data_IF_184257494692
#
_entry.id   IF_184257494692
#
_cell.length_a   1.000
_cell.length_b   1.000
_cell.length_c   1.000
_cell.angle_alpha   90.00
_cell.angle_beta   90.00
_cell.angle_gamma   90.00
#
_symmetry.space_group_name_H-M   'P 1'
#
loop_
_entity.id
_entity.type
_entity.pdbx_description
1 polymer ?
#
# COMPACT_ATOMS: atom_id res chain seq x y z
N UNK A 1 6.45 4.25 -7.58
CA UNK A 1 7.23 3.90 -6.76
C UNK A 1 8.40 3.56 -6.90
N UNK A 2 8.98 2.78 -7.57
CA UNK A 2 10.57 2.60 -8.21
C UNK A 2 11.35 3.80 -8.32
N UNK A 3 10.89 4.53 -9.56
CA UNK A 3 11.52 5.62 -9.43
C UNK A 3 11.71 6.81 -8.48
N UNK A 4 11.21 6.19 -7.28
CA UNK A 4 11.05 7.76 -5.94
C UNK A 4 12.31 6.62 -5.36
N UNK A 5 12.19 5.46 -5.36
CA UNK A 5 13.44 4.65 -4.54
C UNK A 5 14.50 4.64 -5.44
N UNK A 6 14.92 4.53 -6.43
CA UNK A 6 15.74 4.30 -7.25
C UNK A 6 16.64 6.28 -7.18
N UNK A 7 15.56 7.24 -6.69
CA UNK A 7 15.99 8.51 -6.73
C UNK A 7 17.04 8.57 -5.25
N UNK A 8 15.72 7.94 -4.50
CA UNK A 8 16.11 8.05 -2.94
C UNK A 8 18.21 7.96 -2.39
N UNK A 9 18.08 6.31 -3.25
CA UNK A 9 19.11 5.87 -3.26
C UNK A 9 20.01 6.46 -3.79
N UNK A 10 19.99 6.91 -4.65
CA UNK A 10 21.17 7.71 -5.70
C UNK A 10 21.58 8.94 -4.84
N UNK A 11 20.27 9.34 -3.92
CA UNK A 11 20.56 10.63 -3.15
C UNK A 11 21.79 10.32 -1.80
N UNK A 12 22.16 8.85 -1.61
CA UNK A 12 22.83 8.16 -0.75
C UNK A 12 21.88 7.60 0.44
N UNK A 13 20.73 7.38 0.20
CA UNK A 13 20.24 6.75 1.42
C UNK A 13 20.25 5.28 0.98
N UNK A 14 20.50 4.54 2.40
CA UNK A 14 20.52 2.99 2.06
C UNK A 14 18.73 2.88 2.45
N UNK A 15 18.16 2.19 1.35
CA UNK A 15 16.92 2.00 1.58
C UNK A 15 15.99 0.88 0.96
N UNK A 16 15.55 0.14 1.27
CA UNK A 16 14.47 -0.58 0.75
C UNK A 16 13.14 -0.23 0.23
N UNK A 17 12.63 -0.21 -0.65
CA UNK A 17 11.24 0.57 -0.86
C UNK A 17 10.02 -0.65 -1.45
N UNK A 18 9.24 -0.81 -0.64
CA UNK A 18 8.19 -1.37 -1.19
C UNK A 18 6.54 -1.38 -0.89
N UNK A 19 5.68 -1.98 -1.28
CA UNK A 19 4.21 -2.05 -1.46
C UNK A 19 3.63 -2.48 -0.66
N UNK A 20 2.57 -1.55 -0.21
CA UNK A 20 1.89 -2.25 0.89
C UNK A 20 0.47 -1.56 1.04
N UNK A 21 -0.61 -1.89 1.85
CA UNK A 21 -1.44 -1.57 1.45
C UNK A 21 -2.79 -2.65 0.91
N UNK A 22 -3.57 -1.74 0.02
CA UNK A 22 -4.60 -2.40 -1.00
C UNK A 22 -3.54 -2.63 -2.44
N UNK A 23 -2.47 -1.88 -2.76
CA UNK A 23 -2.26 -2.05 -3.88
C UNK A 23 -1.20 -3.43 -3.88
N UNK A 24 -0.41 -4.07 -2.53
CA UNK A 24 0.39 -5.28 -2.48
C UNK A 24 -0.49 -6.26 -2.69
N UNK A 25 -2.04 -6.03 -2.03
CA UNK A 25 -2.75 -7.32 -2.00
C UNK A 25 -3.58 -7.29 -3.54
N UNK A 26 -3.57 -6.29 -4.38
CA UNK A 26 -4.17 -6.18 -5.98
C UNK A 26 -6.00 -6.16 -5.29
N UNK A 27 -6.16 -5.22 -4.05
CA UNK A 27 -7.46 -5.10 -3.89
C UNK A 27 -7.69 -3.21 -3.63
N UNK A 28 -6.66 -2.69 -5.10
CA UNK A 28 -7.11 -1.24 -4.79
C UNK A 28 -8.48 -1.14 -5.62
N UNK A 29 -9.04 0.08 -4.73
CA UNK A 29 -10.48 0.60 -5.44
C UNK A 29 -9.90 1.89 -5.79
N UNK A 30 -10.83 2.08 -6.72
CA UNK A 30 -11.05 4.30 -6.74
C UNK A 30 -12.06 4.47 -5.77
N UNK A 31 -11.62 5.62 -4.71
CA UNK A 31 -11.78 5.71 -3.16
C UNK A 31 -13.40 6.78 -4.36
N UNK A 32 -14.56 6.70 -3.29
CA UNK A 32 -15.52 7.63 -3.65
C UNK A 32 -15.70 8.61 -2.56
N UNK A 33 -15.83 9.56 -2.52
CA UNK A 33 -15.80 10.81 -2.04
C UNK A 33 -16.79 12.04 -1.79
N UNK A 34 -17.28 12.19 -1.51
CA UNK A 34 -18.57 13.81 -1.72
C UNK A 34 -18.84 13.17 -3.46
N UNK A 35 -19.41 12.06 -3.56
CA UNK A 35 -20.41 12.03 -4.82
C UNK A 35 -19.50 12.02 -6.06
N UNK A 36 -17.84 12.23 -5.89
CA UNK A 36 -16.99 11.73 -6.83
C UNK A 36 -16.18 11.18 -6.80
N UNK A 37 -15.77 10.62 -8.04
CA UNK A 37 -14.57 9.39 -7.85
C UNK A 37 -13.54 10.46 -7.28
N UNK A 38 -12.21 9.76 -6.69
CA UNK A 38 -10.96 10.39 -5.98
C UNK A 38 -9.79 9.73 -6.00
N UNK A 39 -8.67 10.40 -6.02
CA UNK A 39 -7.75 9.73 -6.14
C UNK A 39 -7.50 8.40 -5.53
N UNK A 40 -6.26 7.86 -6.52
CA UNK A 40 -5.61 6.52 -6.01
C UNK A 40 -4.63 7.16 -4.81
N UNK A 41 -4.83 6.08 -3.71
CA UNK A 41 -3.64 5.91 -2.96
C UNK A 41 -2.99 5.22 -2.76
N UNK A 42 -1.03 5.00 -2.94
CA UNK A 42 -0.62 4.43 -3.16
C UNK A 42 0.42 4.01 -1.99
N UNK A 43 0.19 3.21 -1.32
CA UNK A 43 1.04 3.23 -0.17
C UNK A 43 2.00 2.66 -0.10
N UNK A 44 3.61 2.92 0.29
CA UNK A 44 4.68 2.03 0.13
C UNK A 44 5.71 2.58 1.63
N UNK A 45 6.63 1.65 2.24
CA UNK A 45 7.20 1.62 3.11
C UNK A 45 8.88 2.15 2.07
N UNK A 46 9.39 3.17 2.71
CA UNK A 46 10.82 3.26 2.72
C UNK A 46 11.09 2.89 3.97
N UNK A 47 11.98 2.03 4.36
CA UNK A 47 12.88 1.06 4.95
C UNK A 47 14.43 1.60 4.79
N UNK A 48 14.86 2.34 5.82
CA UNK A 48 16.52 2.57 5.84
C UNK A 48 16.98 1.55 6.50
N UNK A 49 18.34 1.11 5.79
CA UNK A 49 19.47 0.76 6.53
C UNK A 49 19.81 0.62 7.83
N UNK A 50 19.42 1.77 8.46
CA UNK A 50 19.57 1.80 9.89
C UNK A 50 19.21 0.79 10.93
N UNK A 51 20.04 0.79 11.88
CA UNK A 51 19.09 0.37 13.16
C UNK A 51 18.37 0.83 14.28
N UNK A 52 17.52 0.31 14.43
CA UNK A 52 16.50 1.39 15.25
C UNK A 52 16.69 1.60 16.49
N UNK A 53 17.78 1.03 17.15
CA UNK A 53 18.24 1.43 18.40
C UNK A 53 19.30 2.47 18.03
N UNK A 54 19.52 2.73 17.34
CA UNK A 54 20.84 3.77 16.17
C UNK A 54 20.28 4.74 15.98
N UNK A 55 19.03 5.18 15.70
CA UNK A 55 18.13 6.29 15.12
C UNK A 55 16.86 6.67 15.76
N UNK A 56 16.35 7.60 15.55
CA UNK A 56 15.04 7.81 15.57
C UNK A 56 13.55 8.44 15.00
N UNK A 57 12.84 7.67 15.48
CA UNK A 57 11.30 8.18 14.66
C UNK A 57 11.31 9.56 13.97
N UNK A 58 12.00 10.44 14.73
CA UNK A 58 11.92 11.99 13.64
C UNK A 58 13.02 12.30 12.51
N UNK A 59 14.48 11.50 13.06
CA UNK A 59 15.42 11.59 12.16
C UNK A 59 14.72 11.05 10.97
N UNK A 60 14.29 9.88 11.11
CA UNK A 60 14.12 8.99 9.96
C UNK A 60 12.83 9.46 8.82
N UNK A 61 12.07 10.02 9.99
CA UNK A 61 10.82 10.88 8.91
C UNK A 61 11.53 12.19 8.32
N UNK A 62 12.23 12.98 8.83
CA UNK A 62 12.78 14.06 8.35
C UNK A 62 13.62 13.53 7.36
N UNK A 63 14.94 12.87 6.97
CA UNK A 63 15.50 12.72 6.53
C UNK A 63 14.92 12.34 4.92
N UNK A 64 14.26 11.79 4.64
CA UNK A 64 13.32 10.86 3.84
C UNK A 64 12.99 12.93 3.26
N UNK A 65 12.27 13.48 3.81
CA UNK A 65 11.54 14.58 3.42
C UNK A 65 13.22 15.54 3.02
N UNK A 66 13.75 15.46 3.45
CA UNK A 66 14.72 16.47 3.22
C UNK A 66 15.55 16.42 1.82
N UNK A 67 15.24 14.73 1.48
CA UNK A 67 16.05 14.46 0.54
C UNK A 67 15.36 14.43 -0.63
N UNK A 68 14.18 13.88 -0.75
CA UNK A 68 12.85 14.40 -1.28
C UNK A 68 12.97 15.93 -2.01
N UNK A 69 13.05 16.77 -1.14
CA UNK A 69 13.25 18.17 -1.31
C UNK A 69 14.20 18.76 -1.81
N UNK A 70 15.57 18.03 -2.10
CA UNK A 70 16.52 18.33 -3.02
C UNK A 70 16.31 18.42 -4.36
N UNK A 71 15.35 17.49 -4.89
CA UNK A 71 14.83 17.38 -6.23
C UNK A 71 13.30 18.41 -5.75
N UNK A 72 13.36 19.37 -7.27
CA UNK A 72 12.30 20.69 -7.51
C UNK A 72 11.33 19.51 -7.99
N UNK A 73 11.55 18.46 -8.69
CA UNK A 73 10.38 17.90 -9.52
C UNK A 73 9.58 17.10 -7.78
N UNK A 74 10.07 16.11 -6.86
CA UNK A 74 9.64 16.00 -5.66
C UNK A 74 9.31 16.76 -4.91
N UNK A 75 9.73 18.03 -5.18
CA UNK A 75 9.71 19.18 -3.93
C UNK A 75 7.58 19.82 -4.03
N UNK A 76 8.07 20.06 -5.66
CA UNK A 76 7.03 20.66 -5.89
C UNK A 76 5.43 19.53 -5.76
N UNK A 77 5.50 18.27 -5.60
CA UNK A 77 4.68 17.07 -5.49
C UNK A 77 4.25 16.72 -4.37
N UNK A 78 5.32 17.00 -3.30
CA UNK A 78 5.65 17.03 -1.61
C UNK A 78 4.23 17.95 -0.96
N UNK A 79 3.21 17.11 -0.21
CA UNK A 79 1.81 17.99 0.28
C UNK A 79 3.40 18.40 1.36
N UNK A 80 2.24 19.63 1.90
CA UNK A 80 3.06 20.78 2.71
C UNK A 80 2.72 20.24 4.27
N UNK A 81 1.48 19.36 4.43
CA UNK A 81 1.04 18.63 5.56
C UNK A 81 1.74 17.49 5.95
N UNK A 82 2.45 17.77 7.19
CA UNK A 82 2.83 16.31 7.94
C UNK A 82 2.27 15.59 7.92
N UNK A 83 1.88 14.06 7.18
CA UNK A 83 0.96 13.44 8.13
C UNK A 83 1.54 12.59 8.70
N UNK A 84 0.93 11.30 10.13
CA UNK A 84 1.64 11.27 11.34
C UNK A 84 2.52 9.93 10.86
N UNK A 85 1.89 9.19 9.61
CA UNK A 85 2.94 8.21 9.10
C UNK A 85 3.89 8.53 8.31
N UNK A 86 3.22 9.58 7.06
CA UNK A 86 3.39 9.28 5.78
C UNK A 86 4.28 10.37 5.61
N UNK A 87 4.86 10.55 4.21
CA UNK A 87 4.66 11.76 3.09
C UNK A 87 4.43 11.54 1.73
N UNK A 88 3.17 12.26 1.49
CA UNK A 88 2.59 12.30 0.41
C UNK A 88 2.97 12.94 -0.98
N UNK A 89 3.18 12.03 -2.35
CA UNK A 89 3.30 12.88 -2.92
C UNK A 89 2.18 12.99 -3.93
N UNK A 90 1.75 14.13 -4.49
CA UNK A 90 0.49 14.49 -4.80
C UNK A 90 1.32 14.52 -6.93
N UNK A 91 0.55 13.60 -7.61
CA UNK A 91 0.64 13.34 -8.76
C UNK A 91 -1.01 13.98 -9.75
N UNK A 92 -0.03 15.18 -10.45
CA UNK A 92 -1.36 15.30 -11.37
C UNK A 92 -2.80 14.39 -12.22
N UNK A 93 -3.56 15.25 -12.42
CA UNK A 93 -4.80 14.37 -13.03
C UNK A 93 -4.22 13.97 -14.60
N UNK A 94 -4.08 12.85 -14.86
CA UNK A 94 -4.04 12.28 -16.28
C UNK A 94 -5.31 11.84 -16.94
N UNK A 95 -5.82 12.29 -17.74
CA UNK A 95 -7.33 12.30 -18.27
C UNK A 95 -8.64 11.82 -17.24
N UNK A 96 -8.42 12.48 -15.96
CA UNK A 96 -9.60 13.00 -14.83
C UNK A 96 -8.94 11.94 -13.71
N UNK A 97 -7.80 11.31 -14.11
CA UNK A 97 -7.34 10.40 -12.89
C UNK A 97 -6.03 10.71 -12.02
N UNK A 98 -5.99 10.68 -11.23
CA UNK A 98 -4.96 11.16 -10.58
C UNK A 98 -4.41 10.17 -9.53
N UNK A 99 -3.11 10.43 -8.45
CA UNK A 99 -3.02 9.51 -7.83
C UNK A 99 -2.24 10.11 -7.12
N UNK A 100 -1.96 9.36 -5.71
CA UNK A 100 -1.33 10.32 -4.46
C UNK A 100 -0.10 8.64 -4.08
N UNK A 101 1.21 9.19 -3.99
CA UNK A 101 2.16 8.62 -3.38
C UNK A 101 1.97 8.55 -1.52
N UNK A 102 1.51 7.42 -0.61
CA UNK A 102 2.27 7.94 0.24
C UNK A 102 3.35 6.92 0.63
N UNK A 103 4.47 7.62 1.36
CA UNK A 103 6.03 7.45 1.45
C UNK A 103 6.02 6.66 3.01
N UNK A 104 5.71 5.51 3.10
CA UNK A 104 6.06 5.65 5.31
C UNK A 104 7.23 5.58 5.20
N UNK A 105 8.10 5.98 6.16
CA UNK A 105 9.31 6.28 6.59
C UNK A 105 9.44 5.34 7.76
N UNK A 106 10.34 4.16 7.55
CA UNK A 106 11.01 2.91 8.90
C UNK A 106 12.13 2.50 8.95
N UNK A 107 12.46 1.62 9.63
CA UNK A 107 13.50 0.86 10.09
C UNK A 107 13.11 -0.47 9.66
N UNK A 108 14.12 -1.48 9.87
CA UNK A 108 14.24 -3.06 10.23
C UNK A 108 13.43 -2.70 11.86
N UNK A 109 13.10 -3.68 11.62
CA UNK A 109 12.31 -4.14 13.40
C UNK A 109 13.60 -4.45 14.28
N UNK A 110 12.95 -4.27 15.51
CA UNK A 110 14.19 -4.64 16.58
C UNK A 110 14.05 -5.71 17.35
N UNK A 111 15.24 -6.79 17.12
CA UNK A 111 15.49 -8.23 17.49
C UNK A 111 14.41 -8.38 18.79
N UNK A 112 14.51 -7.93 20.16
CA UNK A 112 13.45 -8.10 20.89
C UNK A 112 11.68 -8.55 20.67
N UNK A 113 11.65 -7.10 19.58
CA UNK A 113 10.04 -7.22 19.41
C UNK A 113 9.94 -8.25 18.51
N UNK A 114 11.00 -8.97 17.15
CA UNK A 114 10.82 -9.70 16.84
C UNK A 114 10.97 -11.19 16.96
N UNK A 115 11.82 -10.95 18.20
CA UNK A 115 11.65 -12.45 18.94
C UNK A 115 10.37 -12.48 19.84
N UNK A 116 10.04 -11.59 20.00
CA UNK A 116 8.25 -11.74 21.03
C UNK A 116 6.97 -11.97 19.68
N UNK A 117 6.83 -11.64 18.39
CA UNK A 117 6.64 -11.79 17.31
C UNK A 117 6.74 -13.70 17.14
N UNK A 118 7.87 -14.49 17.18
CA UNK A 118 8.37 -15.63 17.37
C UNK A 118 7.78 -16.36 18.35
N UNK A 119 7.96 -15.52 19.55
CA UNK A 119 6.96 -16.44 20.36
C UNK A 119 5.23 -16.31 20.82
N UNK A 120 4.80 -15.21 19.81
CA UNK A 120 3.77 -15.40 19.63
C UNK A 120 3.38 -16.52 18.05
N UNK A 121 3.67 -17.29 17.81
CA UNK A 121 3.77 -18.58 17.03
C UNK A 121 3.86 -17.86 15.73
N UNK A 122 4.41 -16.71 15.13
CA UNK A 122 5.24 -16.75 13.76
C UNK A 122 6.24 -16.85 13.86
N UNK A 123 6.20 -17.65 12.43
CA UNK A 123 7.59 -18.19 11.43
C UNK A 123 8.63 -16.99 11.91
N UNK A 124 10.68 -17.89 11.78
CA UNK A 124 11.46 -16.40 11.69
C UNK A 124 11.26 -15.94 10.83
N UNK A 125 11.29 -16.66 9.80
CA UNK A 125 11.18 -15.61 8.30
C UNK A 125 9.46 -14.35 8.45
N UNK A 126 8.50 -14.47 8.36
CA UNK A 126 7.79 -13.96 8.28
C UNK A 126 7.96 -12.89 9.62
N UNK A 127 8.20 -12.83 11.00
CA UNK A 127 8.63 -12.24 12.17
C UNK A 127 10.06 -11.63 11.44
N UNK A 128 11.00 -11.47 10.80
CA UNK A 128 12.00 -10.72 10.77
C UNK A 128 11.91 -9.77 9.26
N UNK A 129 10.26 -9.83 8.69
CA UNK A 129 9.85 -9.04 7.61
C UNK A 129 9.62 -7.73 8.71
N UNK A 130 9.36 -7.54 9.54
CA UNK A 130 8.71 -6.57 10.43
C UNK A 130 9.59 -5.47 11.08
N UNK A 131 8.61 -4.36 10.27
CA UNK A 131 9.95 -2.71 10.72
C UNK A 131 9.25 -2.23 11.59
N UNK A 132 9.80 -0.91 12.20
CA UNK A 132 9.00 -0.01 12.88
C UNK A 132 9.30 0.99 11.79
N UNK A 133 8.07 1.43 11.46
CA UNK A 133 7.46 3.15 11.02
C UNK A 133 7.43 3.96 11.46
N UNK A 134 7.49 5.23 11.21
CA UNK A 134 7.71 6.62 11.98
C UNK A 134 5.63 6.67 12.43
N UNK A 135 5.56 6.96 13.35
CA UNK A 135 3.83 7.92 13.95
C UNK A 135 4.50 8.92 14.57
N UNK A 136 3.70 10.00 13.99
CA UNK A 136 3.70 11.56 14.70
C UNK A 136 2.53 11.89 15.33
N UNK A 137 2.57 11.79 16.74
CA UNK A 137 1.48 12.64 17.51
C UNK A 137 1.52 13.57 18.16
N UNK A 138 1.11 14.70 17.69
CA UNK A 138 1.37 15.88 17.60
C UNK A 138 2.80 16.77 17.49
N UNK A 139 3.02 17.17 18.79
CA UNK A 139 4.82 17.27 18.60
C UNK A 139 6.03 16.04 18.52
N UNK A 140 5.46 14.66 18.96
CA UNK A 140 6.09 13.44 19.44
C UNK A 140 5.93 12.50 18.18
N UNK A 141 7.18 12.11 18.21
CA UNK A 141 7.72 10.96 17.04
C UNK A 141 7.62 9.64 17.83
N UNK A 142 7.04 8.33 17.22
CA UNK A 142 7.11 7.36 17.74
C UNK A 142 7.32 6.08 17.19
N UNK A 143 7.83 5.39 17.32
CA UNK A 143 8.25 3.57 16.48
C UNK A 143 6.45 2.89 16.66
N UNK A 144 6.27 2.67 15.29
CA UNK A 144 5.01 1.52 15.45
C UNK A 144 5.21 0.69 14.64
N UNK A 145 5.19 -0.75 15.44
CA UNK A 145 5.59 -2.10 14.82
C UNK A 145 4.27 -2.09 13.30
N UNK A 146 5.00 -2.75 11.94
CA UNK A 146 4.12 -2.98 10.85
C UNK A 146 4.71 -4.22 10.76
N UNK A 147 4.28 -5.15 9.73
CA UNK A 147 4.41 -6.12 9.05
C UNK A 147 3.65 -6.48 7.99
N UNK A 148 3.63 -5.45 7.11
CA UNK A 148 2.68 -5.40 5.64
C UNK A 148 3.36 -6.77 4.86
N UNK A 149 4.41 -7.10 4.92
CA UNK A 149 5.08 -7.94 3.81
C UNK A 149 4.62 -9.70 4.47
N UNK A 150 4.63 -9.97 5.62
CA UNK A 150 4.02 -11.26 6.14
C UNK A 150 2.50 -11.19 5.99
N UNK A 151 2.10 -9.94 6.30
CA UNK A 151 0.90 -9.85 6.23
C UNK A 151 0.03 -10.15 4.72
N UNK A 152 1.46 -10.09 3.80
CA UNK A 152 0.85 -10.42 2.09
C UNK A 152 1.25 -11.58 2.08
N UNK A 153 2.03 -12.17 2.59
CA UNK A 153 2.49 -14.04 2.55
C UNK A 153 1.37 -14.54 2.50
N UNK A 154 1.05 -14.03 4.03
CA UNK A 154 -0.59 -14.69 4.27
C UNK A 154 -1.82 -14.76 3.91
N UNK A 155 -1.77 -13.29 3.08
CA UNK A 155 -2.91 -13.34 2.32
C UNK A 155 -2.57 -13.46 0.84
N UNK A 156 -1.79 -13.73 0.45
CA UNK A 156 -2.07 -15.08 -0.96
C UNK A 156 -1.53 -16.23 -0.63
N UNK A 157 -1.51 -16.79 0.45
CA UNK A 157 -1.82 -18.08 0.87
C UNK A 157 -3.56 -18.68 1.01
N UNK A 158 -4.38 -17.58 0.96
CA UNK A 158 -5.38 -17.81 1.20
C UNK A 158 -6.23 -17.55 -0.16
N UNK A 159 -5.46 -16.18 -0.70
CA UNK A 159 -6.07 -15.74 -2.14
C UNK A 159 -5.88 -16.59 -3.87
N UNK A 160 -4.29 -17.59 -3.40
CA UNK A 160 -4.15 -18.19 -4.40
C UNK A 160 -4.86 -19.42 -4.67
N UNK A 161 -5.94 -20.00 -3.96
CA UNK A 161 -6.54 -21.09 -4.38
C UNK A 161 -7.92 -20.35 -5.60
N UNK A 162 -8.59 -19.22 -4.84
CA UNK A 162 -9.22 -19.05 -5.86
C UNK A 162 -8.48 -18.26 -7.04
N UNK A 163 -7.86 -17.36 -6.89
CA UNK A 163 -7.03 -17.38 -8.02
C UNK A 163 -6.66 -18.31 -9.15
N UNK A 164 -5.90 -19.45 -8.73
CA UNK A 164 -5.85 -20.73 -9.71
C UNK A 164 -7.69 -21.43 -9.84
N UNK A 165 -8.15 -21.36 -9.17
CA UNK A 165 -9.34 -21.75 -9.51
C UNK A 165 -10.34 -20.52 -11.01
N UNK A 166 -10.09 -19.23 -10.90
CA UNK A 166 -10.72 -18.31 -11.84
C UNK A 166 -9.62 -18.68 -12.99
N UNK A 167 -8.70 -19.19 -12.93
CA UNK A 167 -7.66 -19.38 -14.35
C UNK A 167 -8.33 -20.53 -14.81
N UNK A 168 -8.38 -21.83 -14.16
CA UNK A 168 -8.82 -23.01 -14.87
C UNK A 168 -9.91 -23.02 -15.36
N UNK A 169 -11.31 -22.60 -14.43
CA UNK A 169 -12.71 -22.28 -14.80
C UNK A 169 -12.94 -21.15 -16.81
N UNK A 170 -12.16 -20.03 -16.06
CA UNK A 170 -11.84 -19.17 -18.00
C UNK A 170 -10.78 -20.31 -18.99
N UNK A 171 -9.84 -21.15 -18.97
CA UNK A 171 -9.30 -22.40 -19.89
C UNK A 171 -10.28 -22.99 -20.36
N UNK A 172 -11.59 -23.64 -19.43
CA UNK A 172 -12.40 -24.28 -19.58
C UNK A 172 -13.34 -24.00 -20.56
N UNK A 173 -13.74 -22.69 -19.94
CA UNK A 173 -15.01 -22.09 -20.98
C UNK A 173 -14.25 -21.43 -21.94
N UNK A 174 -12.83 -20.70 -22.03
CA UNK A 174 -12.40 -20.34 -23.71
C UNK A 174 -12.42 -22.02 -24.60
N UNK A 175 -12.12 -23.11 -23.74
CA UNK A 175 -11.51 -24.22 -24.63
C UNK A 175 -13.47 -24.77 -25.08
N UNK A 176 -14.45 -24.58 -24.51
CA UNK A 176 -15.64 -25.41 -25.17
C UNK A 176 -16.19 -24.17 -26.21
N UNK A 177 -15.55 -22.69 -25.62
CA UNK A 177 -15.99 -21.34 -26.75
C UNK A 177 -15.19 -21.46 -28.03
N UNK A 178 -13.96 -22.07 -28.34
CA UNK A 178 -13.35 -22.22 -29.31
C UNK A 178 -12.19 -23.53 -29.76
N UNK A 179 -13.04 -24.70 -29.89
CA UNK A 179 -12.11 -26.10 -30.40
C UNK A 179 -11.12 -25.41 -31.37
N UNK A 180 -11.11 -24.34 -31.90
CA UNK A 180 -10.30 -23.67 -33.49
C UNK A 180 -8.94 -23.06 -33.11
N UNK A 181 -9.33 -22.40 -32.27
CA UNK A 181 -8.14 -21.27 -31.46
C UNK A 181 -7.18 -20.79 -30.59
N UNK A 182 -7.01 -22.23 -30.10
CA UNK A 182 -6.67 -22.23 -28.83
C UNK A 182 -5.00 -22.00 -28.82
N UNK A 183 -4.86 -21.85 -29.90
CA UNK A 183 -3.14 -21.73 -30.03
C UNK A 183 -2.35 -20.48 -30.31
N UNK A 184 -3.63 -19.44 -30.14
CA UNK A 184 -3.39 -18.44 -30.46
C UNK A 184 -3.85 -16.92 -29.77
N UNK A 185 -4.40 -17.38 -28.44
CA UNK A 185 -4.58 -17.22 -27.46
C UNK A 185 -3.48 -16.18 -26.46
N UNK A 186 -2.90 -14.66 -26.45
CA UNK A 186 -1.84 -14.68 -25.49
C UNK A 186 -2.86 -14.76 -24.28
N UNK A 187 -1.63 -15.35 -23.25
CA UNK A 187 -1.66 -15.29 -21.66
C UNK A 187 -2.32 -13.96 -21.32
N UNK A 188 -3.25 -13.57 -20.21
CA UNK A 188 -3.42 -12.91 -20.10
C UNK A 188 -2.25 -12.41 -19.12
N UNK A 189 -2.34 -10.90 -18.88
CA UNK A 189 -0.71 -11.06 -18.07
C UNK A 189 -1.43 -11.17 -16.58
N UNK A 190 -0.60 -11.97 -16.02
CA UNK A 190 -0.65 -12.51 -14.84
C UNK A 190 -1.27 -10.91 -13.73
N UNK A 191 -1.26 -9.79 -14.22
CA UNK A 191 -1.07 -8.70 -12.95
C UNK A 191 -2.05 -7.80 -13.44
N UNK A 192 -3.45 -8.45 -14.10
CA UNK A 192 -4.47 -8.25 -14.55
C UNK A 192 -5.88 -9.02 -14.12
N UNK A 193 -5.23 -10.18 -13.29
CA UNK A 193 -6.31 -11.18 -13.07
C UNK A 193 -6.41 -10.47 -11.89
N UNK A 194 -7.66 -10.57 -11.45
CA UNK A 194 -8.60 -10.80 -9.94
C UNK A 194 -9.16 -11.56 -9.61
N UNK A 195 -8.41 -12.69 -7.94
CA UNK A 195 -9.35 -13.99 -7.48
C UNK A 195 -10.95 -12.99 -7.31
N UNK A 196 -11.70 -14.11 -7.09
CA UNK A 196 -12.76 -13.96 -6.56
C UNK A 196 -13.20 -13.27 -5.28
N UNK A 197 -12.34 -13.27 -4.48
CA UNK A 197 -12.15 -13.15 -2.69
C UNK A 197 -11.09 -11.68 -3.09
N UNK A 198 -10.21 -10.99 -3.68
CA UNK A 198 -9.85 -10.03 -4.46
C UNK A 198 -11.57 -9.07 -4.45
N UNK A 199 -12.03 -9.06 -5.40
CA UNK A 199 -12.87 -8.83 -5.60
C UNK A 199 -14.22 -9.08 -5.09
N UNK A 200 -14.81 -9.40 -4.17
CA UNK A 200 -15.24 -9.17 -2.86
C UNK A 200 -14.83 -8.26 -2.00
N UNK A 201 -13.50 -8.53 -1.73
CA UNK A 201 -13.21 -7.38 -1.40
C UNK A 201 -13.19 -5.61 -1.33
N UNK A 202 -12.97 -6.08 -2.85
CA UNK A 202 -13.07 -4.74 -3.50
C UNK A 202 -14.69 -3.84 -3.31
N UNK A 203 -15.34 -5.29 -3.70
CA UNK A 203 -16.79 -4.34 -3.04
C UNK A 203 -17.47 -3.98 -1.70
N UNK A 204 -16.69 -4.70 -0.98
CA UNK A 204 -17.44 -4.40 0.26
C UNK A 204 -16.50 -3.14 0.42
N UNK A 205 -15.58 -2.85 -0.45
CA UNK A 205 -14.62 -1.56 0.06
C UNK A 205 -15.58 -0.47 -0.55
N UNK A 206 -16.34 -0.70 -1.72
CA UNK A 206 -17.27 0.16 -2.40
C UNK A 206 -18.13 0.64 -1.60
N UNK A 207 -18.93 -0.58 -0.93
CA UNK A 207 -20.11 -0.23 0.13
C UNK A 207 -19.87 0.29 0.68
N UNK A 208 -18.66 0.18 1.86
CA UNK A 208 -18.44 1.11 3.06
C UNK A 208 -18.45 2.34 2.37
N UNK A 209 -17.62 3.00 1.44
CA UNK A 209 -17.28 4.36 0.76
C UNK A 209 -18.84 4.77 0.74
N UNK A 210 -19.17 4.24 -0.29
CA UNK A 210 -20.84 4.60 -0.16
C UNK A 210 -21.82 4.53 1.05
N UNK A 211 -21.84 3.96 2.19
CA UNK A 211 -22.79 3.74 3.18
C UNK A 211 -21.99 5.00 4.02
N UNK A 212 -20.52 5.06 4.20
CA UNK A 212 -19.88 5.85 5.24
C UNK A 212 -20.50 7.40 4.96
N UNK A 213 -20.54 7.52 3.23
CA UNK A 213 -20.90 8.48 2.82
C UNK A 213 -22.36 9.23 3.02
N UNK A 214 -23.45 8.51 2.90
CA UNK A 214 -24.85 8.49 3.55
C UNK A 214 -25.52 8.73 4.96
N UNK A 215 -24.52 8.27 5.56
CA UNK A 215 -24.65 8.01 7.07
C UNK A 215 -23.91 9.70 7.70
N UNK A 216 -23.21 10.28 7.09
CA UNK A 216 -22.39 11.50 7.46
C UNK A 216 -23.25 12.75 7.00
N UNK A 217 -24.61 12.36 5.61
CA UNK A 217 -25.36 12.76 5.96
C UNK A 217 -26.44 13.17 6.45
N UNK A 218 -27.05 12.09 6.91
CA UNK A 218 -28.30 11.78 7.60
C UNK A 218 -27.62 12.84 9.17
N UNK A 219 -26.85 12.47 9.92
CA UNK A 219 -26.27 13.28 11.16
C UNK A 219 -25.69 14.70 10.70
N UNK A 220 -25.88 15.83 9.26
CA UNK A 220 -25.31 16.87 9.21
C UNK A 220 -26.97 17.27 9.21
N UNK A 221 -28.00 16.55 8.16
CA UNK A 221 -29.32 17.28 8.07
C UNK A 221 -30.02 16.88 9.33
N UNK A 222 -29.62 16.43 10.19
CA UNK A 222 -29.99 16.57 11.74
C UNK A 222 -29.73 17.52 12.59
N UNK A 223 -28.77 18.34 12.50
CA UNK A 223 -27.91 19.63 13.14
C UNK A 223 -28.60 20.81 12.39
N UNK A 224 -28.96 20.94 11.64
CA UNK A 224 -29.80 22.26 11.16
C UNK A 224 -31.37 22.14 11.11
N UNK A 225 -31.87 21.00 12.11
CA UNK A 225 -33.22 21.73 12.79
C UNK A 225 -32.89 21.85 13.90
#
# INVERSE_FOLDING_TARGET
YKAVGTYLQEQGLECDIFPQGSFSLGTVVRPYRESKEADYDLDFICCLGELKEKTTAKYVKNIIKETLCKSEVYKEKLQNKEWDKCWTLEYAEVNGIGFNIDIVPGVAEADDVVQSMINAALSREEAELAVAITDKKGQNYYWCTSNSRAYKNWFETINNPFLNYNRENRKKVLFEKSRTIYNSIEEIPEGLERSSLQRVIQILKHHRDAVSYTHLRAHETLSDL
#
